data_IF_915930592421
#
_entry.id   IF_915930592421
#
_cell.length_a   1.000
_cell.length_b   1.000
_cell.length_c   1.000
_cell.angle_alpha   90.00
_cell.angle_beta   90.00
_cell.angle_gamma   90.00
#
_symmetry.space_group_name_H-M   'P 1'
#
loop_
_entity.id
_entity.type
_entity.pdbx_description
1 polymer ?
2 polymer ?
3 polymer ?
4 non-polymer ?
5 water ?
#
# COMPACT_ATOMS: atom_id res chain seq x y z
N UNK A 1 -2.71 -2.99 8.21
CA UNK A 1 -3.66 -2.25 7.34
C UNK A 1 -3.35 -0.76 7.28
N UNK A 2 -3.79 -0.01 8.29
CA UNK A 2 -3.58 1.43 8.34
C UNK A 2 -2.98 1.92 9.68
N UNK A 3 -1.80 1.42 10.01
CA UNK A 3 -1.09 1.81 11.24
C UNK A 3 0.26 2.41 10.85
N UNK A 4 0.25 3.17 9.75
CA UNK A 4 1.44 3.81 9.22
C UNK A 4 1.70 5.16 9.90
N UNK A 5 2.97 5.57 9.90
CA UNK A 5 3.39 6.81 10.53
C UNK A 5 2.84 8.10 9.92
N UNK A 6 2.55 8.09 8.62
CA UNK A 6 2.03 9.28 7.96
C UNK A 6 0.51 9.42 7.99
N UNK A 7 -0.17 8.49 8.65
CA UNK A 7 -1.62 8.53 8.76
C UNK A 7 -2.02 9.50 9.87
N UNK A 8 -2.75 10.55 9.51
CA UNK A 8 -3.18 11.56 10.48
C UNK A 8 -4.62 11.45 10.96
N UNK A 9 -5.36 10.48 10.45
CA UNK A 9 -6.74 10.33 10.88
C UNK A 9 -7.69 11.38 10.34
N UNK A 10 -8.61 11.82 11.19
CA UNK A 10 -9.63 12.80 10.82
C UNK A 10 -9.23 14.27 10.85
N UNK A 11 -8.23 14.66 10.07
CA UNK A 11 -7.84 16.07 10.04
C UNK A 11 -8.49 16.70 8.81
N UNK A 12 -8.73 18.00 8.86
CA UNK A 12 -9.37 18.69 7.75
C UNK A 12 -8.46 18.84 6.53
N UNK A 13 -9.06 19.09 5.38
CA UNK A 13 -8.32 19.26 4.15
C UNK A 13 -7.33 20.41 4.30
N UNK A 14 -7.80 21.52 4.88
CA UNK A 14 -6.95 22.69 5.07
C UNK A 14 -5.82 22.43 6.07
N UNK A 15 -6.06 21.57 7.05
CA UNK A 15 -5.03 21.26 8.02
C UNK A 15 -3.92 20.47 7.33
N UNK A 16 -4.33 19.57 6.43
CA UNK A 16 -3.36 18.77 5.69
C UNK A 16 -2.50 19.64 4.79
N UNK A 17 -3.12 20.62 4.15
CA UNK A 17 -2.41 21.54 3.27
C UNK A 17 -1.35 22.30 4.07
N UNK A 18 -1.72 22.73 5.28
CA UNK A 18 -0.82 23.47 6.16
C UNK A 18 0.41 22.64 6.52
N UNK A 19 0.20 21.45 7.06
CA UNK A 19 1.31 20.60 7.44
C UNK A 19 2.31 20.42 6.30
N UNK A 20 1.80 20.19 5.09
CA UNK A 20 2.67 19.98 3.94
C UNK A 20 3.39 21.24 3.48
N UNK A 21 2.68 22.36 3.47
CA UNK A 21 3.28 23.62 3.04
C UNK A 21 4.37 24.06 3.99
N UNK A 22 4.24 23.68 5.26
CA UNK A 22 5.22 24.04 6.28
C UNK A 22 6.60 23.46 5.97
N UNK A 23 6.66 22.21 5.52
CA UNK A 23 7.96 21.63 5.21
C UNK A 23 8.65 22.41 4.10
N UNK A 24 7.85 22.98 3.21
CA UNK A 24 8.39 23.74 2.10
C UNK A 24 9.12 22.86 1.10
N UNK A 25 8.88 21.55 1.17
CA UNK A 25 9.54 20.59 0.29
C UNK A 25 8.63 19.80 -0.65
N UNK A 26 8.94 19.82 -1.94
CA UNK A 26 8.18 19.04 -2.92
C UNK A 26 8.40 17.59 -2.53
N UNK A 27 7.36 16.77 -2.59
CA UNK A 27 7.52 15.37 -2.24
C UNK A 27 7.15 15.06 -0.81
N UNK A 28 6.87 16.07 0.01
CA UNK A 28 6.46 15.80 1.37
C UNK A 28 5.03 15.24 1.27
N UNK A 29 4.71 14.25 2.10
CA UNK A 29 3.40 13.63 2.03
C UNK A 29 2.81 13.14 3.35
N UNK A 30 1.49 13.04 3.38
CA UNK A 30 0.77 12.55 4.55
C UNK A 30 -0.49 11.83 4.08
N UNK A 31 -1.10 11.08 4.98
CA UNK A 31 -2.31 10.34 4.64
C UNK A 31 -3.37 10.68 5.68
N UNK A 32 -4.56 11.05 5.22
CA UNK A 32 -5.65 11.39 6.13
C UNK A 32 -6.95 10.76 5.63
N UNK A 33 -8.02 10.96 6.41
CA UNK A 33 -9.35 10.45 6.08
C UNK A 33 -10.02 11.41 5.12
N UNK A 34 -10.96 10.89 4.34
CA UNK A 34 -11.71 11.73 3.41
C UNK A 34 -12.62 12.54 4.33
N UNK A 35 -12.94 13.78 3.95
CA UNK A 35 -13.80 14.60 4.79
C UNK A 35 -15.29 14.24 4.74
N UNK A 36 -15.69 13.31 3.88
CA UNK A 36 -17.11 12.99 3.79
C UNK A 36 -17.50 11.60 3.29
N UNK A 37 -16.52 10.78 2.92
CA UNK A 37 -16.83 9.43 2.45
C UNK A 37 -16.14 8.41 3.35
N UNK A 38 -16.93 7.61 4.07
CA UNK A 38 -16.37 6.60 4.96
C UNK A 38 -15.58 5.56 4.19
N UNK A 39 -14.47 5.12 4.76
CA UNK A 39 -13.66 4.10 4.12
C UNK A 39 -12.81 4.57 2.96
N UNK A 40 -12.76 5.87 2.73
CA UNK A 40 -11.95 6.42 1.66
C UNK A 40 -10.85 7.30 2.27
N UNK A 41 -9.63 7.15 1.77
CA UNK A 41 -8.53 7.94 2.31
C UNK A 41 -7.87 8.81 1.24
N UNK A 42 -7.15 9.83 1.70
CA UNK A 42 -6.46 10.75 0.80
C UNK A 42 -4.95 10.82 1.01
N UNK A 43 -4.21 10.46 -0.03
CA UNK A 43 -2.76 10.54 0.01
C UNK A 43 -2.46 11.94 -0.54
N UNK A 44 -1.84 12.78 0.28
CA UNK A 44 -1.53 14.15 -0.12
C UNK A 44 -0.03 14.39 -0.32
N UNK A 45 0.32 14.96 -1.47
CA UNK A 45 1.71 15.24 -1.80
C UNK A 45 1.88 16.67 -2.26
N UNK A 46 2.89 17.36 -1.74
CA UNK A 46 3.14 18.74 -2.14
C UNK A 46 4.02 18.80 -3.40
N UNK A 47 3.58 19.57 -4.40
CA UNK A 47 4.36 19.73 -5.62
C UNK A 47 4.13 21.12 -6.22
N UNK A 48 5.19 21.93 -6.23
CA UNK A 48 5.17 23.29 -6.75
C UNK A 48 4.03 24.18 -6.24
N UNK A 49 3.82 24.19 -4.93
CA UNK A 49 2.79 25.04 -4.37
C UNK A 49 1.40 24.47 -4.24
N UNK A 50 1.16 23.27 -4.78
CA UNK A 50 -0.17 22.68 -4.67
C UNK A 50 -0.12 21.33 -3.96
N UNK A 51 -1.23 20.95 -3.33
CA UNK A 51 -1.28 19.67 -2.65
C UNK A 51 -2.07 18.69 -3.52
N UNK A 52 -1.36 17.75 -4.12
CA UNK A 52 -1.99 16.75 -4.95
C UNK A 52 -2.57 15.65 -4.08
N UNK A 53 -3.87 15.45 -4.25
CA UNK A 53 -4.60 14.47 -3.47
C UNK A 53 -5.05 13.26 -4.29
N UNK A 54 -4.62 12.08 -3.87
CA UNK A 54 -5.01 10.85 -4.53
C UNK A 54 -5.92 10.12 -3.57
N UNK A 55 -7.04 9.64 -4.10
CA UNK A 55 -8.00 8.90 -3.30
C UNK A 55 -7.59 7.44 -3.23
N UNK A 56 -7.59 6.89 -2.02
CA UNK A 56 -7.21 5.50 -1.80
C UNK A 56 -8.33 4.76 -1.08
N UNK A 57 -8.60 3.53 -1.50
CA UNK A 57 -9.67 2.75 -0.90
C UNK A 57 -9.51 1.24 -1.06
N UNK A 58 -10.25 0.51 -0.24
CA UNK A 58 -10.24 -0.95 -0.25
C UNK A 58 -11.34 -1.54 -1.11
N UNK A 59 -11.14 -2.80 -1.50
CA UNK A 59 -12.12 -3.54 -2.28
C UNK A 59 -12.73 -4.52 -1.27
N UNK A 60 -13.63 -5.38 -1.72
CA UNK A 60 -14.26 -6.35 -0.82
C UNK A 60 -13.21 -7.26 -0.18
N UNK A 61 -12.24 -7.69 -0.99
CA UNK A 61 -11.18 -8.57 -0.54
C UNK A 61 -10.15 -7.91 0.39
N UNK A 62 -10.36 -6.63 0.69
CA UNK A 62 -9.46 -5.92 1.58
C UNK A 62 -8.12 -5.48 1.00
N UNK A 63 -8.07 -5.32 -0.32
CA UNK A 63 -6.86 -4.88 -0.98
C UNK A 63 -6.95 -3.38 -1.26
N UNK A 64 -5.83 -2.67 -1.09
CA UNK A 64 -5.81 -1.23 -1.31
C UNK A 64 -5.44 -0.84 -2.73
N UNK A 65 -5.94 0.32 -3.15
CA UNK A 65 -5.70 0.81 -4.49
C UNK A 65 -5.90 2.31 -4.55
N UNK A 66 -5.07 2.97 -5.35
CA UNK A 66 -5.15 4.42 -5.53
C UNK A 66 -5.95 4.71 -6.80
N UNK A 67 -6.72 5.79 -6.78
CA UNK A 67 -7.53 6.14 -7.94
C UNK A 67 -6.65 6.26 -9.18
N UNK A 68 -7.02 5.54 -10.23
CA UNK A 68 -6.25 5.53 -11.46
C UNK A 68 -6.97 6.21 -12.62
N UNK A 69 -6.20 6.82 -13.51
CA UNK A 69 -6.75 7.51 -14.68
C UNK A 69 -7.38 6.50 -15.61
N UNK A 70 -8.46 6.89 -16.30
CA UNK A 70 -9.13 5.98 -17.23
C UNK A 70 -8.19 5.39 -18.28
N UNK A 71 -8.29 4.08 -18.48
CA UNK A 71 -7.45 3.40 -19.45
C UNK A 71 -6.20 2.79 -18.85
N UNK A 72 -5.89 3.16 -17.61
CA UNK A 72 -4.70 2.66 -16.93
C UNK A 72 -5.04 1.54 -15.95
N UNK A 73 -4.23 0.49 -15.98
CA UNK A 73 -4.43 -0.65 -15.10
C UNK A 73 -4.24 -0.30 -13.62
N UNK A 74 -5.22 -0.66 -12.80
CA UNK A 74 -5.15 -0.41 -11.37
C UNK A 74 -4.13 -1.36 -10.77
N UNK A 75 -3.55 -0.96 -9.65
CA UNK A 75 -2.59 -1.79 -8.95
C UNK A 75 -3.08 -1.97 -7.52
N UNK A 76 -3.04 -3.20 -7.02
CA UNK A 76 -3.52 -3.46 -5.67
C UNK A 76 -2.42 -3.83 -4.69
N UNK A 77 -2.68 -3.58 -3.41
CA UNK A 77 -1.72 -3.88 -2.35
C UNK A 77 -2.47 -4.35 -1.09
N UNK A 78 -2.00 -5.42 -0.45
CA UNK A 78 -2.66 -5.91 0.77
C UNK A 78 -2.47 -4.93 1.91
N UNK A 79 -1.25 -4.41 2.04
CA UNK A 79 -0.95 -3.46 3.10
C UNK A 79 -0.70 -2.08 2.51
N UNK A 80 -1.32 -1.08 3.12
CA UNK A 80 -1.19 0.28 2.65
C UNK A 80 0.27 0.72 2.68
N UNK A 81 1.05 0.14 3.58
CA UNK A 81 2.46 0.49 3.69
C UNK A 81 3.24 0.08 2.43
N UNK A 82 2.72 -0.89 1.69
CA UNK A 82 3.39 -1.33 0.47
C UNK A 82 2.95 -0.48 -0.72
N UNK A 83 1.83 0.22 -0.56
CA UNK A 83 1.34 1.07 -1.63
C UNK A 83 2.22 2.32 -1.58
N UNK A 84 2.54 2.76 -0.37
CA UNK A 84 3.39 3.92 -0.17
C UNK A 84 4.80 3.65 -0.67
N UNK A 85 5.37 2.51 -0.30
CA UNK A 85 6.71 2.17 -0.77
C UNK A 85 6.75 2.21 -2.29
N UNK A 86 5.77 1.58 -2.93
CA UNK A 86 5.71 1.55 -4.39
C UNK A 86 5.75 2.96 -5.00
N UNK A 87 5.21 3.94 -4.29
CA UNK A 87 5.19 5.29 -4.83
C UNK A 87 6.34 6.19 -4.39
N UNK A 88 7.32 5.61 -3.70
CA UNK A 88 8.51 6.33 -3.29
C UNK A 88 9.48 6.23 -4.47
N UNK A 89 9.19 5.30 -5.38
CA UNK A 89 10.03 5.10 -6.56
C UNK A 89 9.67 6.08 -7.67
N UNK A 90 10.63 6.37 -8.55
CA UNK A 90 10.38 7.31 -9.65
C UNK A 90 9.50 6.72 -10.76
N UNK A 91 8.98 7.60 -11.61
CA UNK A 91 8.12 7.25 -12.74
C UNK A 91 7.04 6.20 -12.46
N UNK A 92 6.31 6.38 -11.36
CA UNK A 92 5.25 5.45 -10.99
C UNK A 92 3.85 5.98 -11.29
N UNK A 93 3.77 7.13 -11.95
CA UNK A 93 2.47 7.67 -12.27
C UNK A 93 1.93 8.81 -11.44
N UNK A 94 2.65 9.25 -10.41
CA UNK A 94 2.17 10.39 -9.64
C UNK A 94 3.06 11.60 -9.95
N UNK A 95 2.61 12.81 -9.60
CA UNK A 95 3.36 14.03 -9.91
C UNK A 95 4.83 14.04 -9.48
N UNK A 96 5.14 13.48 -8.31
CA UNK A 96 6.51 13.40 -7.82
C UNK A 96 6.56 12.30 -6.75
N UNK A 97 7.66 11.56 -6.68
CA UNK A 97 7.79 10.47 -5.70
C UNK A 97 7.64 10.87 -4.24
N UNK A 98 6.92 10.07 -3.48
CA UNK A 98 6.75 10.34 -2.07
C UNK A 98 8.17 10.36 -1.49
N UNK A 99 8.59 11.47 -0.88
CA UNK A 99 9.95 11.55 -0.34
C UNK A 99 10.10 11.95 1.12
N UNK A 100 9.34 12.94 1.57
CA UNK A 100 9.43 13.39 2.95
C UNK A 100 8.15 13.10 3.72
N UNK A 101 8.15 12.01 4.50
CA UNK A 101 6.96 11.66 5.27
C UNK A 101 6.70 12.64 6.39
N UNK A 102 5.50 13.22 6.42
CA UNK A 102 5.12 14.14 7.48
C UNK A 102 4.34 13.31 8.49
N UNK A 103 5.05 12.77 9.47
CA UNK A 103 4.46 11.92 10.51
C UNK A 103 3.55 12.64 11.50
N UNK A 104 2.61 11.90 12.08
CA UNK A 104 1.68 12.49 13.04
C UNK A 104 2.33 12.65 14.41
N UNK B 1 -8.07 30.05 -3.67
CA UNK B 1 -8.70 29.78 -2.35
C UNK B 1 -8.30 28.40 -1.81
N UNK B 2 -8.07 27.45 -2.72
CA UNK B 2 -7.68 26.09 -2.33
C UNK B 2 -6.48 25.59 -3.11
N UNK B 3 -5.49 25.08 -2.38
CA UNK B 3 -4.28 24.57 -3.00
C UNK B 3 -4.39 23.08 -3.33
N UNK B 4 -5.52 22.47 -2.99
CA UNK B 4 -5.71 21.05 -3.26
C UNK B 4 -6.15 20.76 -4.69
N UNK B 5 -5.51 19.77 -5.31
CA UNK B 5 -5.85 19.36 -6.67
C UNK B 5 -6.08 17.86 -6.60
N UNK B 6 -7.24 17.39 -7.06
CA UNK B 6 -7.53 15.96 -7.05
C UNK B 6 -6.89 15.31 -8.27
N UNK B 7 -5.98 14.39 -8.00
CA UNK B 7 -5.22 13.73 -9.04
C UNK B 7 -5.52 12.26 -9.13
N UNK B 8 -5.05 11.65 -10.22
CA UNK B 8 -5.23 10.23 -10.46
C UNK B 8 -3.87 9.69 -10.89
N UNK B 9 -3.65 8.40 -10.68
CA UNK B 9 -2.41 7.76 -11.05
C UNK B 9 -2.40 7.63 -12.58
N UNK B 10 -1.29 7.99 -13.21
CA UNK B 10 -1.21 7.95 -14.67
C UNK B 10 -0.57 6.71 -15.30
N UNK B 11 0.10 5.88 -14.51
CA UNK B 11 0.73 4.67 -15.04
C UNK B 11 0.37 3.45 -14.22
N UNK C 1 8.75 -24.84 15.02
CA UNK C 1 8.29 -24.74 13.60
C UNK C 1 9.19 -23.75 12.85
N UNK C 2 9.61 -24.11 11.64
CA UNK C 2 10.48 -23.25 10.84
C UNK C 2 10.10 -23.20 9.36
N UNK C 3 9.94 -24.37 8.75
CA UNK C 3 9.58 -24.44 7.34
C UNK C 3 8.15 -24.87 7.05
N UNK C 4 7.58 -24.33 5.98
CA UNK C 4 6.23 -24.66 5.54
C UNK C 4 6.26 -25.00 4.07
N UNK C 5 5.29 -25.78 3.62
CA UNK C 5 5.20 -26.14 2.21
C UNK C 5 3.80 -25.76 1.71
N UNK C 6 3.72 -25.36 0.45
CA UNK C 6 2.44 -24.96 -0.13
C UNK C 6 1.64 -26.20 -0.48
N UNK C 7 0.36 -26.19 -0.11
CA UNK C 7 -0.54 -27.31 -0.39
C UNK C 7 -1.22 -27.20 -1.75
N UNK C 8 -1.42 -25.98 -2.22
CA UNK C 8 -2.09 -25.73 -3.50
C UNK C 8 -1.41 -24.56 -4.23
N UNK C 9 -1.59 -24.48 -5.55
CA UNK C 9 -1.04 -23.40 -6.36
C UNK C 9 -1.72 -22.09 -5.95
N UNK C 10 -1.11 -20.97 -6.31
CA UNK C 10 -1.69 -19.68 -5.98
C UNK C 10 -1.13 -18.55 -6.85
N UNK C 11 -2.03 -17.78 -7.45
CA UNK C 11 -1.67 -16.64 -8.29
C UNK C 11 -1.79 -15.42 -7.41
N UNK C 12 -0.78 -14.57 -7.43
CA UNK C 12 -0.81 -13.36 -6.62
C UNK C 12 -2.00 -12.49 -7.01
N UNK C 13 -2.75 -12.05 -6.00
CA UNK C 13 -3.91 -11.19 -6.21
C UNK C 13 -3.48 -9.73 -6.25
N UNK C 14 -2.47 -9.39 -5.44
CA UNK C 14 -1.95 -8.03 -5.36
C UNK C 14 -0.48 -8.02 -5.76
N UNK C 15 0.14 -6.84 -5.71
CA UNK C 15 1.54 -6.71 -6.07
C UNK C 15 2.49 -7.25 -5.00
N UNK C 16 2.08 -7.14 -3.74
CA UNK C 16 2.90 -7.63 -2.64
C UNK C 16 2.59 -9.08 -2.21
N UNK C 17 1.92 -9.83 -3.08
CA UNK C 17 1.59 -11.23 -2.84
C UNK C 17 2.62 -12.05 -3.61
N UNK C 18 2.79 -13.31 -3.22
CA UNK C 18 3.70 -14.19 -3.92
C UNK C 18 2.87 -15.14 -4.78
N UNK C 19 3.49 -15.69 -5.81
CA UNK C 19 2.85 -16.66 -6.68
C UNK C 19 3.67 -17.91 -6.42
N UNK C 20 3.01 -18.99 -6.05
CA UNK C 20 3.73 -20.21 -5.78
C UNK C 20 2.97 -21.41 -6.28
N UNK C 21 3.66 -22.54 -6.36
CA UNK C 21 3.06 -23.77 -6.83
C UNK C 21 3.04 -24.79 -5.70
N UNK C 22 2.25 -25.84 -5.87
CA UNK C 22 2.15 -26.88 -4.85
C UNK C 22 3.53 -27.48 -4.58
N UNK C 23 3.85 -27.65 -3.31
CA UNK C 23 5.13 -28.24 -2.95
C UNK C 23 6.23 -27.24 -2.62
N UNK C 24 6.11 -26.03 -3.16
CA UNK C 24 7.09 -24.98 -2.93
C UNK C 24 7.25 -24.79 -1.42
N UNK C 25 8.50 -24.68 -0.96
CA UNK C 25 8.78 -24.50 0.46
C UNK C 25 9.06 -23.05 0.84
N UNK C 26 8.60 -22.66 2.02
CA UNK C 26 8.76 -21.29 2.51
C UNK C 26 9.39 -21.18 3.90
N UNK C 27 9.75 -19.95 4.23
CA UNK C 27 10.30 -19.61 5.52
C UNK C 27 9.41 -18.45 5.92
N UNK C 28 8.74 -18.56 7.05
CA UNK C 28 7.83 -17.51 7.49
C UNK C 28 8.60 -16.35 8.14
N UNK C 29 8.31 -15.13 7.68
CA UNK C 29 8.98 -13.94 8.21
C UNK C 29 8.08 -13.18 9.17
N UNK C 30 6.78 -13.33 9.01
CA UNK C 30 5.83 -12.63 9.87
C UNK C 30 4.54 -13.44 9.94
N UNK C 31 4.32 -14.06 11.09
CA UNK C 31 3.13 -14.87 11.32
C UNK C 31 2.15 -14.11 12.20
N UNK C 32 2.42 -12.83 12.41
CA UNK C 32 1.59 -11.98 13.25
C UNK C 32 0.18 -11.76 12.70
N UNK C 33 0.08 -11.38 11.43
CA UNK C 33 -1.22 -11.14 10.79
C UNK C 33 -2.15 -12.34 10.93
N UNK C 34 -3.45 -12.11 10.72
CA UNK C 34 -4.43 -13.17 10.84
C UNK C 34 -4.35 -14.29 9.82
N UNK C 35 -4.81 -14.01 8.61
CA UNK C 35 -4.80 -15.01 7.56
C UNK C 35 -3.70 -14.79 6.53
N UNK C 36 -2.97 -13.69 6.64
CA UNK C 36 -1.91 -13.43 5.68
C UNK C 36 -0.53 -13.30 6.32
N UNK C 37 0.38 -14.19 5.92
CA UNK C 37 1.73 -14.18 6.46
C UNK C 37 2.77 -13.70 5.47
N UNK C 38 3.75 -12.96 5.96
CA UNK C 38 4.83 -12.51 5.09
C UNK C 38 5.79 -13.68 5.06
N UNK C 39 6.34 -13.98 3.90
CA UNK C 39 7.24 -15.11 3.79
C UNK C 39 8.20 -15.00 2.62
N UNK C 40 9.21 -15.86 2.64
CA UNK C 40 10.18 -15.89 1.57
C UNK C 40 10.17 -17.27 0.94
N UNK C 41 10.13 -17.30 -0.38
CA UNK C 41 10.15 -18.56 -1.11
C UNK C 41 11.58 -19.06 -1.10
N UNK C 42 11.75 -20.35 -0.82
CA UNK C 42 13.07 -20.96 -0.79
C UNK C 42 13.39 -21.49 -2.18
N UNK C 43 12.54 -21.14 -3.14
CA UNK C 43 12.72 -21.56 -4.52
C UNK C 43 13.18 -20.39 -5.38
N UNK C 44 12.68 -19.21 -5.04
CA UNK C 44 13.00 -17.99 -5.78
C UNK C 44 13.72 -16.96 -4.92
N UNK C 45 13.54 -17.05 -3.61
CA UNK C 45 14.18 -16.09 -2.72
C UNK C 45 13.32 -14.85 -2.56
N UNK C 46 12.22 -14.79 -3.31
CA UNK C 46 11.32 -13.65 -3.24
C UNK C 46 10.57 -13.56 -1.91
N UNK C 47 10.20 -12.34 -1.54
CA UNK C 47 9.48 -12.09 -0.30
C UNK C 47 8.09 -11.53 -0.62
N UNK C 48 7.11 -11.92 0.19
CA UNK C 48 5.75 -11.46 -0.02
C UNK C 48 4.72 -12.17 0.84
N UNK C 49 3.48 -11.68 0.80
CA UNK C 49 2.40 -12.26 1.58
C UNK C 49 1.84 -13.51 0.93
N UNK C 50 1.45 -14.47 1.76
CA UNK C 50 0.86 -15.71 1.27
C UNK C 50 -0.36 -16.09 2.10
N UNK C 51 -1.32 -16.82 1.50
CA UNK C 51 -2.53 -17.24 2.21
C UNK C 51 -2.16 -18.19 3.35
N UNK C 52 -2.52 -17.82 4.56
CA UNK C 52 -2.24 -18.64 5.73
C UNK C 52 -2.61 -20.11 5.54
N UNK C 53 -3.81 -20.37 5.04
CA UNK C 53 -4.29 -21.74 4.86
C UNK C 53 -3.77 -22.52 3.63
N UNK C 54 -2.92 -21.90 2.82
CA UNK C 54 -2.37 -22.60 1.66
C UNK C 54 -1.07 -23.33 2.00
N UNK C 55 -0.65 -23.22 3.25
CA UNK C 55 0.58 -23.86 3.67
C UNK C 55 0.42 -24.67 4.96
N UNK C 56 1.31 -25.63 5.15
CA UNK C 56 1.32 -26.48 6.34
C UNK C 56 2.77 -26.82 6.68
N UNK C 57 3.07 -27.02 7.98
CA UNK C 57 4.43 -27.35 8.42
C UNK C 57 5.00 -28.51 7.60
N UNK C 58 6.24 -28.37 7.13
CA UNK C 58 6.88 -29.41 6.31
C UNK C 58 6.81 -30.81 6.92
N UNK C 59 6.82 -30.88 8.25
CA UNK C 59 6.72 -32.16 8.94
C UNK C 59 5.24 -32.49 9.09
N UNK C 60 4.51 -32.43 7.97
CA UNK C 60 3.08 -32.71 7.94
C UNK C 60 2.77 -34.14 7.51
N UNK C 61 1.80 -34.76 8.18
CA UNK C 61 1.40 -36.14 7.89
C UNK C 61 0.93 -36.28 6.43
X LIG D 1 -13.21 13.49 -1.45
X LIG D 1 -13.45 15.05 -1.37
X LIG D 1 -13.69 15.80 0.07
X LIG D 1 -14.96 16.79 0.04
X LIG D 1 -12.30 16.52 0.55
X LIG D 1 -11.00 15.66 0.73
X LIG D 1 -13.64 12.79 -2.35
X LIG D 1 -12.54 13.02 -0.55
X LIG D 1 -15.11 17.57 -0.91
X LIG D 1 -15.75 16.73 1.00
X LIG D 1 -10.91 14.89 1.68
X LIG D 1 -10.12 15.79 -0.12
X LIG D 1 -13.96 14.86 1.11
#
# INVERSE_FOLDING_TARGET
>A
MDAVAVYHGKISRETGEKLLLATGLDGSYLLRDSESVPGVYCLCVLYHGYIYTYRVSQTETGSWSAETAPGVHKRYFRKIKNLISAFQKPDQGIVIPLQYPVEK
>B
KSLTIYAQVQK
>C
VTLFVALYDYEARTEDDLSFHKGEKFQILNSSEGDWWEARSLTTGETGYIPSNYVAPVDSI
>D hetero
1 FLC CAC CA CB CBC CG CGC OA1 OA2 OB1 OB2 OG1 OG2 OHB
#
